data_IF_450046977274
#
_entry.id   IF_450046977274
#
_cell.length_a   1.000
_cell.length_b   1.000
_cell.length_c   1.000
_cell.angle_alpha   90.00
_cell.angle_beta   90.00
_cell.angle_gamma   90.00
#
_symmetry.space_group_name_H-M   'P 1'
#
loop_
_entity.id
_entity.type
_entity.pdbx_description
1 polymer ?
#
# COMPACT_ATOMS: atom_id res chain seq x y z
N UNK A 1 2.11 -17.19 -18.37
CA UNK A 1 3.01 -16.46 -19.44
C UNK A 1 2.86 -15.78 -20.75
N UNK A 2 2.22 -14.31 -21.41
CA UNK A 2 2.05 -14.57 -22.27
C UNK A 2 3.42 -13.89 -23.76
N UNK A 3 4.37 -14.28 -22.94
CA UNK A 3 5.48 -14.28 -23.75
C UNK A 3 6.23 -15.73 -24.40
N UNK A 4 6.27 -16.68 -23.24
CA UNK A 4 6.38 -17.61 -23.95
C UNK A 4 5.33 -18.89 -23.49
N UNK A 5 4.29 -19.19 -23.23
CA UNK A 5 3.11 -19.79 -22.61
C UNK A 5 3.08 -20.57 -22.12
N UNK A 6 4.26 -20.19 -20.73
CA UNK A 6 4.70 -20.68 -19.27
C UNK A 6 3.35 -20.55 -18.29
N UNK A 7 3.07 -21.56 -17.32
CA UNK A 7 2.38 -21.19 -16.45
C UNK A 7 2.91 -21.44 -15.21
N UNK A 8 3.04 -20.48 -14.90
CA UNK A 8 3.77 -20.08 -13.46
C UNK A 8 2.43 -19.89 -12.19
N UNK A 9 2.97 -20.79 -11.17
CA UNK A 9 2.44 -20.62 -10.22
C UNK A 9 3.10 -19.60 -8.95
N UNK A 10 2.73 -18.54 -8.66
CA UNK A 10 3.20 -17.47 -7.50
C UNK A 10 2.61 -18.32 -6.61
N UNK A 11 3.55 -18.21 -5.55
CA UNK A 11 3.03 -18.51 -3.92
C UNK A 11 3.71 -17.80 -2.99
N UNK A 12 3.49 -17.69 -2.12
CA UNK A 12 4.48 -16.76 -0.67
C UNK A 12 5.95 -17.33 -0.72
N UNK A 13 6.35 -18.60 -0.76
CA UNK A 13 7.60 -18.50 -0.87
C UNK A 13 8.13 -18.38 -2.69
N UNK A 14 7.85 -18.61 -3.56
CA UNK A 14 8.18 -18.16 -4.93
C UNK A 14 8.01 -16.33 -4.29
N UNK A 15 7.30 -15.82 -4.27
CA UNK A 15 7.57 -14.12 -4.33
C UNK A 15 8.73 -14.12 -3.15
N UNK A 16 9.03 -14.50 -1.94
CA UNK A 16 10.13 -14.37 -0.94
C UNK A 16 11.29 -14.45 -2.01
N UNK A 17 11.76 -15.28 -2.46
CA UNK A 17 12.61 -15.85 -3.72
C UNK A 17 12.70 -14.85 -4.63
N UNK A 18 11.49 -14.75 -5.28
CA UNK A 18 12.01 -13.89 -6.00
C UNK A 18 13.16 -12.41 -5.44
N UNK A 19 11.60 -11.64 -4.54
CA UNK A 19 12.27 -10.44 -4.04
C UNK A 19 13.94 -10.08 -3.04
N UNK A 20 13.88 -11.76 -3.12
CA UNK A 20 15.42 -11.64 -2.34
C UNK A 20 16.41 -11.83 -3.43
N UNK A 21 16.00 -12.47 -4.64
CA UNK A 21 16.83 -12.21 -6.10
C UNK A 21 17.00 -10.88 -6.38
N UNK A 22 16.12 -10.79 -6.18
CA UNK A 22 15.82 -8.69 -6.59
C UNK A 22 16.60 -7.79 -5.77
N UNK A 23 17.42 -8.43 -4.71
CA UNK A 23 17.84 -7.60 -3.54
C UNK A 23 17.41 -6.52 -2.99
N UNK A 24 15.94 -6.36 -2.99
CA UNK A 24 14.98 -5.46 -2.66
C UNK A 24 15.31 -5.74 -0.53
N UNK A 25 15.78 -4.31 -0.32
CA UNK A 25 15.76 -3.59 0.99
C UNK A 25 14.55 -4.34 1.94
N UNK A 26 13.08 -3.60 1.19
CA UNK A 26 12.11 -4.14 1.78
C UNK A 26 11.37 -5.12 1.04
N UNK A 27 10.75 -6.33 1.71
CA UNK A 27 10.24 -7.47 1.19
C UNK A 27 8.57 -7.35 1.38
N UNK A 28 7.64 -7.77 0.54
CA UNK A 28 6.85 -7.59 1.12
C UNK A 28 5.49 -9.16 1.19
N UNK A 29 5.12 -9.34 1.98
CA UNK A 29 4.74 -10.70 2.22
C UNK A 29 3.43 -10.59 1.19
N UNK A 30 2.71 -11.75 0.91
CA UNK A 30 1.72 -11.86 -0.71
C UNK A 30 0.49 -11.86 0.28
N UNK A 31 -0.38 -11.18 -0.38
CA UNK A 31 -1.72 -10.73 -0.11
C UNK A 31 -2.67 -11.63 -1.27
N UNK A 32 -3.78 -11.15 -0.80
CA UNK A 32 -5.01 -11.07 -1.30
C UNK A 32 -5.49 -9.81 -1.04
N UNK A 33 -5.58 -8.80 -2.04
CA UNK A 33 -6.81 -7.80 -2.46
C UNK A 33 -7.82 -7.72 -3.18
N UNK A 34 -8.86 -8.36 -2.90
CA UNK A 34 -10.04 -7.95 -3.71
C UNK A 34 -10.92 -6.40 -3.61
N UNK A 35 -11.02 -6.77 -4.63
CA UNK A 35 -11.82 -5.29 -5.25
C UNK A 35 -12.87 -5.17 -4.06
N UNK A 36 -13.15 -3.54 -3.91
CA UNK A 36 -13.66 -2.76 -3.14
C UNK A 36 -15.18 -3.43 -2.98
N UNK A 37 -15.41 -4.11 -1.83
CA UNK A 37 -17.13 -4.83 -1.58
C UNK A 37 -17.62 -4.67 -0.46
N UNK A 38 -18.50 -4.78 0.22
CA UNK A 38 -19.59 -4.58 1.27
C UNK A 38 -19.90 -6.05 1.32
N UNK A 39 -19.26 -6.61 1.01
CA UNK A 39 -19.63 -8.36 1.21
C UNK A 39 -18.64 -8.32 2.29
N UNK A 40 -18.82 -8.99 3.51
CA UNK A 40 -18.27 -9.03 4.85
C UNK A 40 -17.27 -10.28 4.81
N UNK A 41 -18.14 -11.46 4.57
CA UNK A 41 -17.75 -12.96 4.15
C UNK A 41 -16.64 -13.15 3.06
N UNK A 42 -17.09 -12.49 2.42
CA UNK A 42 -16.02 -12.35 1.18
C UNK A 42 -14.44 -11.61 1.75
N UNK A 43 -14.81 -10.45 2.22
CA UNK A 43 -13.43 -9.81 2.79
C UNK A 43 -12.76 -10.69 3.70
N UNK A 44 -13.71 -11.12 4.79
CA UNK A 44 -13.06 -11.91 6.10
C UNK A 44 -12.37 -13.25 5.19
N UNK A 45 -12.60 -13.99 4.42
CA UNK A 45 -12.17 -15.22 3.69
C UNK A 45 -10.82 -14.72 3.13
N UNK A 46 -10.89 -13.46 2.40
CA UNK A 46 -9.83 -13.18 1.75
C UNK A 46 -8.59 -12.41 3.00
N UNK A 47 -9.14 -11.58 3.96
CA UNK A 47 -8.33 -10.97 5.33
C UNK A 47 -7.78 -12.78 5.39
N UNK A 48 -8.08 -13.45 5.95
CA UNK A 48 -7.32 -14.81 6.42
C UNK A 48 -6.44 -15.45 5.37
N UNK A 49 -6.79 -15.91 4.19
CA UNK A 49 -5.92 -16.02 3.35
C UNK A 49 -4.82 -15.48 3.58
N UNK A 50 -4.80 -13.95 3.22
CA UNK A 50 -3.40 -13.10 3.51
C UNK A 50 -2.81 -13.32 4.65
N UNK A 51 -3.56 -13.70 6.00
CA UNK A 51 -2.63 -13.75 6.94
C UNK A 51 -2.11 -15.38 6.95
N UNK A 52 -2.58 -16.26 6.49
CA UNK A 52 -2.24 -17.37 6.17
C UNK A 52 -0.58 -17.45 4.98
N UNK A 53 -0.80 -16.80 3.99
CA UNK A 53 0.86 -16.36 3.34
C UNK A 53 1.41 -15.61 4.35
N UNK A 54 1.21 -14.54 4.94
CA UNK A 54 1.88 -13.61 5.78
C UNK A 54 3.01 -14.76 6.41
N UNK A 55 2.41 -15.67 6.92
CA UNK A 55 2.75 -16.26 8.09
C UNK A 55 4.05 -17.80 7.15
N UNK A 56 3.41 -18.07 5.97
CA UNK A 56 4.29 -18.88 5.23
C UNK A 56 5.29 -17.84 4.59
N UNK A 57 4.76 -16.80 3.97
CA UNK A 57 6.23 -15.74 3.70
C UNK A 57 7.26 -15.50 4.95
N UNK A 58 6.77 -15.29 6.17
CA UNK A 58 7.99 -15.16 7.32
C UNK A 58 8.58 -16.20 7.13
N UNK A 59 8.11 -17.55 7.28
CA UNK A 59 9.22 -19.19 7.33
C UNK A 59 9.84 -19.00 6.46
N UNK A 60 9.47 -18.36 5.09
CA UNK A 60 10.16 -18.61 3.39
C UNK A 60 11.18 -16.94 3.92
N UNK A 61 11.05 -16.27 4.53
CA UNK A 61 12.08 -14.96 4.67
C UNK A 61 13.25 -15.10 5.48
N UNK A 62 12.97 -16.32 6.46
CA UNK A 62 13.50 -16.75 7.25
C UNK A 62 14.47 -15.44 8.38
N UNK A 63 14.98 -15.56 8.98
CA UNK A 63 15.90 -14.99 10.69
C UNK A 63 17.05 -13.91 9.98
N UNK A 64 17.91 -14.66 9.47
CA UNK A 64 19.26 -14.07 8.86
C UNK A 64 19.34 -13.67 8.36
N UNK A 65 19.03 -12.19 7.76
CA UNK A 65 18.90 -10.99 7.15
C UNK A 65 18.92 -9.78 7.45
N UNK A 66 19.19 -8.84 6.37
CA UNK A 66 19.76 -7.22 6.99
C UNK A 66 18.12 -6.70 6.18
N UNK A 67 17.36 -7.56 5.71
CA UNK A 67 16.25 -6.76 4.91
C UNK A 67 14.93 -6.07 5.99
N UNK A 68 14.23 -5.75 5.23
CA UNK A 68 12.82 -5.70 6.30
C UNK A 68 11.88 -6.32 5.41
N UNK A 69 11.03 -7.79 6.66
CA UNK A 69 10.04 -7.90 5.87
C UNK A 69 8.50 -7.42 6.29
N UNK A 70 7.85 -6.66 5.72
CA UNK A 70 6.72 -5.87 6.08
C UNK A 70 4.93 -6.78 5.51
N UNK A 71 4.67 -7.44 6.73
CA UNK A 71 2.97 -7.26 6.71
C UNK A 71 2.46 -6.59 5.94
N UNK A 72 1.09 -7.36 5.44
CA UNK A 72 0.13 -6.28 5.07
C UNK A 72 -1.32 -6.96 5.74
N UNK A 73 -2.00 -5.68 6.20
CA UNK A 73 -3.14 -5.42 6.78
C UNK A 73 -4.04 -5.26 6.04
N UNK A 74 -4.92 -6.54 5.72
CA UNK A 74 -6.52 -6.55 4.99
C UNK A 74 -7.72 -6.38 5.59
N UNK A 75 -9.00 -6.30 5.64
CA UNK A 75 -10.11 -6.19 6.09
C UNK A 75 -10.87 -5.44 5.23
N UNK A 76 -10.45 -4.63 4.15
CA UNK A 76 -11.36 -4.04 3.43
C UNK A 76 -11.99 -2.64 4.29
N UNK A 77 -13.18 -2.33 4.57
CA UNK A 77 -13.47 -1.15 5.27
C UNK A 77 -14.08 -1.25 6.25
N UNK A 78 -13.89 -2.84 6.78
CA UNK A 78 -14.38 -3.71 8.06
C UNK A 78 -13.13 -3.12 9.33
N UNK A 79 -13.59 -2.49 10.37
CA UNK A 79 -12.54 -1.95 11.30
C UNK A 79 -12.21 -3.21 12.12
N UNK A 80 -13.39 -3.97 12.31
CA UNK A 80 -13.14 -5.34 13.52
C UNK A 80 -11.81 -6.33 12.63
N UNK A 81 -12.39 -6.63 11.13
CA UNK A 81 -11.67 -7.02 10.25
C UNK A 81 -10.46 -6.76 9.89
N UNK A 82 -10.05 -4.88 10.34
CA UNK A 82 -8.35 -4.82 10.56
C UNK A 82 -8.06 -4.96 11.29
N UNK A 83 -8.40 -4.93 12.69
CA UNK A 83 -7.80 -4.89 13.64
C UNK A 83 -7.35 -6.65 14.07
N UNK A 84 -8.41 -7.25 13.77
CA UNK A 84 -8.35 -9.47 13.59
C UNK A 84 -6.63 -9.20 12.92
N UNK A 85 -7.12 -8.73 11.33
CA UNK A 85 -5.43 -9.03 10.73
C UNK A 85 -4.16 -8.30 11.07
N UNK A 86 -4.27 -7.27 11.39
CA UNK A 86 -3.39 -6.67 11.99
C UNK A 86 -3.01 -7.51 13.68
N UNK A 87 -3.35 -7.82 14.21
CA UNK A 87 -3.49 -9.05 15.90
C UNK A 87 -2.42 -9.77 15.26
N UNK A 88 -2.93 -10.94 13.78
CA UNK A 88 -2.81 -11.89 13.03
C UNK A 88 -1.12 -11.64 13.03
N UNK A 89 -0.86 -10.45 12.45
CA UNK A 89 0.48 -9.58 12.09
C UNK A 89 1.60 -9.48 12.95
N UNK A 90 1.06 -9.11 13.90
CA UNK A 90 1.81 -8.70 15.10
C UNK A 90 2.41 -9.95 15.52
N UNK A 91 1.17 -10.80 15.68
CA UNK A 91 1.85 -12.16 16.51
C UNK A 91 2.69 -13.09 15.79
N UNK A 92 2.66 -12.75 14.14
CA UNK A 92 4.04 -13.05 13.40
C UNK A 92 4.72 -12.64 13.51
N UNK A 93 5.05 -11.09 13.26
CA UNK A 93 6.30 -10.11 14.20
C UNK A 93 6.72 -10.53 12.45
N UNK A 94 6.42 -8.59 12.24
CA UNK A 94 7.28 -8.08 11.00
C UNK A 94 8.34 -6.56 11.61
N UNK A 95 9.16 -6.28 10.63
CA UNK A 95 9.61 -5.30 10.54
C UNK A 95 8.86 -3.67 10.38
N UNK A 96 7.98 -4.08 9.45
CA UNK A 96 6.82 -2.93 9.26
C UNK A 96 5.34 -3.46 9.09
N UNK A 97 4.09 -2.49 8.79
CA UNK A 97 2.84 -3.17 8.29
C UNK A 97 2.69 -1.84 7.89
N UNK A 98 2.38 -2.72 6.56
CA UNK A 98 1.25 -2.00 5.44
C UNK A 98 -0.19 -2.40 5.70
N UNK A 99 -0.67 -1.20 4.99
CA UNK A 99 -2.08 -1.32 4.81
C UNK A 99 -2.49 -1.28 3.60
N UNK A 100 -3.01 -2.47 2.69
CA UNK A 100 -3.63 -2.82 1.73
C UNK A 100 -4.66 -3.00 1.36
N UNK A 101 -5.34 -3.34 0.09
CA UNK A 101 -6.79 -3.26 0.49
C UNK A 101 -7.55 -1.69 0.31
N UNK A 102 -6.77 -0.31 0.01
CA UNK A 102 -7.44 0.75 -0.25
C UNK A 102 -6.60 1.44 -1.18
N UNK A 103 -7.35 2.17 -1.87
CA UNK A 103 -7.25 2.71 -3.33
C UNK A 103 -7.42 1.79 -4.66
N UNK A 104 -8.44 1.33 -3.78
CA UNK A 104 -9.34 0.12 -5.02
C UNK A 104 -10.69 0.70 -5.50
N UNK A 105 -11.18 1.84 -5.09
CA UNK A 105 -12.35 2.21 -5.40
C UNK A 105 -12.81 3.09 -4.03
N UNK A 106 -12.75 3.17 -3.33
CA UNK A 106 -13.43 3.52 -1.70
C UNK A 106 -13.64 4.80 -1.92
N UNK A 107 -13.91 5.57 -1.10
CA UNK A 107 -13.61 7.50 -1.13
C UNK A 107 -12.42 7.77 -0.62
N UNK A 108 -12.05 8.85 -0.38
CA UNK A 108 -10.84 9.41 0.67
C UNK A 108 -11.44 9.41 1.93
N UNK A 109 -12.75 10.22 2.20
CA UNK A 109 -13.19 9.50 3.30
C UNK A 109 -13.31 8.68 4.17
N UNK A 110 -14.04 7.23 3.21
CA UNK A 110 -13.62 6.04 3.64
C UNK A 110 -12.67 5.42 4.23
N UNK A 111 -11.44 6.09 3.60
CA UNK A 111 -10.08 5.65 3.40
C UNK A 111 -9.62 6.49 4.75
N UNK A 112 -10.08 7.64 4.78
CA UNK A 112 -9.60 7.81 6.36
C UNK A 112 -10.52 7.68 7.71
N UNK A 113 -11.53 7.54 7.66
CA UNK A 113 -12.28 6.39 8.36
C UNK A 113 -11.81 5.22 8.89
N UNK A 114 -10.78 4.14 7.67
CA UNK A 114 -10.42 3.38 8.00
C UNK A 114 -9.21 3.84 8.95
N UNK A 115 -8.31 4.54 8.59
CA UNK A 115 -6.84 4.73 8.82
C UNK A 115 -7.23 5.14 11.13
N UNK A 116 -8.26 5.97 10.61
CA UNK A 116 -8.57 6.69 12.50
C UNK A 116 -9.23 5.45 13.01
N UNK A 117 -9.77 4.16 12.65
CA UNK A 117 -10.00 3.15 13.29
C UNK A 117 -8.76 2.20 13.77
N UNK A 118 -7.49 1.98 12.82
CA UNK A 118 -6.93 1.56 12.87
C UNK A 118 -5.76 1.96 13.50
N UNK A 119 -5.26 3.77 13.65
CA UNK A 119 -4.24 3.88 13.72
C UNK A 119 -3.37 3.49 15.09
N UNK A 120 -4.22 3.51 15.82
CA UNK A 120 -3.92 3.38 17.71
C UNK A 120 -3.61 2.51 18.00
N UNK A 121 -4.09 1.21 16.87
CA UNK A 121 -3.43 -0.32 17.22
C UNK A 121 -1.94 -0.89 16.71
N UNK A 122 -1.53 -0.06 15.93
CA UNK A 122 -0.52 0.39 14.67
C UNK A 122 0.57 0.12 15.99
N UNK A 123 1.70 -0.63 15.52
CA UNK A 123 3.14 -0.33 16.38
C UNK A 123 3.81 0.64 16.39
N UNK A 124 3.88 1.95 17.21
CA UNK A 124 4.61 3.40 16.75
C UNK A 124 6.00 3.14 16.39
N UNK A 125 6.11 2.10 17.18
CA UNK A 125 7.68 2.06 16.97
C UNK A 125 8.25 1.01 15.59
N UNK A 126 7.20 1.39 14.43
CA UNK A 126 7.32 0.26 12.95
C UNK A 126 7.27 1.10 12.27
N UNK A 127 7.76 1.05 11.19
CA UNK A 127 7.29 1.70 9.83
C UNK A 127 6.14 1.51 9.25
N UNK A 128 4.88 2.45 9.21
CA UNK A 128 3.67 2.05 8.32
C UNK A 128 3.43 2.61 7.23
N UNK A 129 3.01 1.76 6.52
CA UNK A 129 3.13 1.73 4.62
C UNK A 129 1.76 2.07 4.74
N UNK A 130 0.97 2.68 3.52
CA UNK A 130 -0.06 3.00 3.07
C UNK A 130 0.05 2.51 1.41
N UNK A 131 -0.32 1.91 0.82
CA UNK A 131 0.38 1.09 -0.14
C UNK A 131 -0.91 1.80 -1.11
N UNK A 132 -0.07 2.55 -2.45
CA UNK A 132 -1.13 2.64 -3.81
C UNK A 132 -1.54 3.83 -3.65
N UNK A 133 -1.83 4.85 -2.88
CA UNK A 133 -1.52 5.90 -2.17
C UNK A 133 -0.96 7.22 -2.28
N UNK A 134 -0.78 8.35 -2.89
CA UNK A 134 -2.04 8.94 -3.38
C UNK A 134 -2.04 10.00 -4.06
N UNK A 135 -3.14 11.03 -4.06
CA UNK A 135 -2.78 12.69 -4.15
C UNK A 135 -1.95 12.97 -2.62
N UNK A 136 -2.23 14.67 -3.28
CA UNK A 136 -1.57 15.29 -1.93
C UNK A 136 -2.03 15.56 -0.87
N UNK A 137 -2.97 15.59 -1.02
CA UNK A 137 -4.30 15.28 -0.23
C UNK A 137 -4.30 14.18 1.00
N UNK A 138 -4.35 13.13 -0.14
CA UNK A 138 -4.47 11.83 0.50
C UNK A 138 -3.01 11.59 1.56
N UNK A 139 -1.54 11.83 1.28
CA UNK A 139 -0.73 11.51 1.90
C UNK A 139 -0.83 12.21 2.42
N UNK A 140 -0.86 13.79 3.21
CA UNK A 140 -1.24 14.57 3.62
C UNK A 140 -2.10 14.25 5.26
N UNK A 141 -3.12 14.07 4.48
CA UNK A 141 -3.97 13.25 5.37
C UNK A 141 -3.64 12.09 6.29
N UNK A 142 -2.82 11.06 5.31
CA UNK A 142 -2.34 9.81 6.08
C UNK A 142 -1.64 10.39 7.19
N UNK A 143 -0.36 10.83 6.28
CA UNK A 143 0.62 11.54 7.73
C UNK A 143 0.54 12.21 9.02
N UNK A 144 -0.86 13.11 8.60
CA UNK A 144 -1.14 13.32 10.23
C UNK A 144 -2.14 12.31 10.94
N UNK A 145 -2.60 10.64 10.12
CA UNK A 145 -2.91 9.33 11.04
C UNK A 145 -1.75 8.24 11.22
N UNK A 146 -0.41 9.10 11.04
CA UNK A 146 0.63 8.24 11.83
C UNK A 146 1.57 7.46 10.50
N UNK A 147 1.10 7.51 9.11
CA UNK A 147 1.46 6.77 8.11
C UNK A 147 2.70 7.49 7.95
N UNK A 148 3.98 6.79 7.60
CA UNK A 148 5.51 6.86 7.30
C UNK A 148 5.85 6.87 5.76
N UNK A 149 5.26 5.78 5.38
CA UNK A 149 5.68 5.35 3.60
C UNK A 149 4.46 5.36 2.61
N UNK A 150 4.86 5.60 1.72
CA UNK A 150 4.03 5.47 0.23
C UNK A 150 4.69 4.81 -0.66
N UNK A 151 3.52 4.58 -1.87
CA UNK A 151 3.86 4.51 -3.20
C UNK A 151 2.60 4.56 -3.80
N UNK A 152 2.53 5.71 -5.03
CA UNK A 152 1.91 5.77 -6.17
C UNK A 152 2.27 6.12 -7.37
N UNK A 153 1.43 5.81 -8.30
CA UNK A 153 1.76 5.82 -9.79
C UNK A 153 1.46 7.01 -10.08
N UNK A 154 0.18 7.91 -9.32
CA UNK A 154 0.22 8.75 -9.59
C UNK A 154 0.83 10.35 -10.34
N UNK A 155 2.15 10.28 -9.67
CA UNK A 155 3.27 11.55 -9.99
C UNK A 155 3.66 11.15 -11.08
N UNK A 156 4.60 9.91 -11.59
CA UNK A 156 4.85 9.75 -13.23
C UNK A 156 3.71 9.77 -13.88
N UNK A 157 2.55 9.51 -13.59
CA UNK A 157 1.45 9.14 -14.63
C UNK A 157 1.22 10.91 -14.89
N UNK A 158 0.72 11.79 -13.79
CA UNK A 158 0.75 13.19 -13.70
C UNK A 158 1.62 13.88 -14.84
N UNK A 159 2.89 13.49 -14.32
CA UNK A 159 3.60 14.18 -15.30
C UNK A 159 3.61 13.64 -16.86
N UNK A 160 3.42 12.36 -17.31
CA UNK A 160 3.66 12.23 -18.55
C UNK A 160 2.25 12.58 -19.14
N UNK A 161 1.04 13.15 -18.52
CA UNK A 161 -0.10 13.78 -19.17
C UNK A 161 0.00 15.24 -19.12
N UNK A 162 1.19 15.69 -17.90
CA UNK A 162 0.87 16.92 -18.12
C UNK A 162 -0.14 17.87 -16.59
N UNK A 163 -0.41 16.75 -16.06
CA UNK A 163 -1.03 17.38 -14.85
C UNK A 163 -0.26 17.61 -13.89
N UNK A 164 -0.32 19.04 -13.25
CA UNK A 164 0.67 19.37 -12.04
C UNK A 164 -0.60 19.77 -10.51
N UNK A 165 0.23 19.59 -9.46
CA UNK A 165 -1.06 19.61 -8.37
C UNK A 165 -0.13 20.68 -7.87
N UNK A 166 -0.90 22.03 -7.71
CA UNK A 166 -0.73 23.31 -6.97
C UNK A 166 -1.70 23.28 -5.70
N UNK A 167 -1.12 24.37 -4.86
CA UNK A 167 -1.58 25.08 -4.15
C UNK A 167 -3.33 25.07 -3.84
N UNK A 168 -3.47 25.84 -5.42
CA UNK A 168 -4.55 26.48 -5.79
C UNK A 168 -5.36 25.52 -6.65
N UNK A 169 -4.88 24.09 -6.69
CA UNK A 169 -5.56 23.11 -7.21
C UNK A 169 -4.69 22.49 -8.27
N UNK A 170 -5.45 21.43 -9.43
CA UNK A 170 -4.96 21.00 -10.22
C UNK A 170 -4.44 21.66 -11.66
N UNK A 171 -3.65 22.00 -12.22
CA UNK A 171 -3.43 22.62 -13.72
C UNK A 171 -2.77 21.73 -14.47
N UNK A 172 -3.58 22.06 -16.14
CA UNK A 172 -2.89 21.42 -16.85
C UNK A 172 -1.98 22.18 -18.20
N UNK A 173 -1.05 21.43 -17.64
CA UNK A 173 0.75 22.43 -17.97
C UNK A 173 0.48 22.54 -19.62
N UNK A 174 -0.32 21.49 -20.64
CA UNK A 174 -0.24 21.69 -22.03
C UNK A 174 -1.47 22.62 -22.48
N UNK A 175 -2.46 23.32 -21.44
CA UNK A 175 -3.36 24.30 -21.87
C UNK A 175 -2.96 25.73 -22.21
N UNK A 176 -2.92 26.33 -23.34
CA UNK A 176 -2.81 27.33 -23.74
C UNK A 176 -2.56 28.17 -22.93
N UNK A 177 -3.41 28.67 -22.22
CA UNK A 177 -3.61 29.62 -20.71
C UNK A 177 -2.36 29.55 -20.13
N UNK A 178 -1.37 28.50 -20.35
CA UNK A 178 -0.56 28.45 -19.08
C UNK A 178 1.08 28.72 -20.32
N UNK A 179 1.14 29.19 -21.24
CA UNK A 179 2.03 28.97 -22.23
C UNK A 179 3.02 29.77 -21.98
N UNK A 180 2.54 31.15 -20.82
CA UNK A 180 3.46 31.73 -20.13
C UNK A 180 3.57 31.81 -18.88
N UNK A 181 3.22 30.57 -18.13
CA UNK A 181 3.26 30.31 -16.72
C UNK A 181 4.56 30.07 -16.42
N UNK A 182 5.48 30.68 -15.50
CA UNK A 182 6.59 30.23 -14.82
C UNK A 182 5.96 29.37 -13.68
N UNK A 183 6.20 28.12 -13.89
CA UNK A 183 6.50 27.05 -12.44
C UNK A 183 7.61 27.48 -12.14
N UNK A 184 7.67 27.99 -10.72
CA UNK A 184 8.67 27.62 -10.09
C UNK A 184 9.25 26.87 -9.60
N UNK A 185 10.34 25.79 -9.67
CA UNK A 185 10.30 23.91 -9.33
C UNK A 185 10.25 24.40 -8.08
N UNK A 186 11.17 25.83 -7.01
CA UNK A 186 11.35 25.27 -5.75
C UNK A 186 10.04 24.92 -5.02
N UNK A 187 9.32 25.27 -5.24
CA UNK A 187 7.97 25.10 -4.43
C UNK A 187 7.31 23.27 -4.98
N UNK A 188 7.88 22.80 -5.77
CA UNK A 188 7.14 20.93 -6.38
C UNK A 188 8.11 20.10 -5.99
N UNK A 189 8.27 20.42 -4.66
CA UNK A 189 9.36 19.31 -3.54
C UNK A 189 8.26 18.68 -2.92
#
# INVERSE_FOLDING_TARGET
SHIDGKTFILSPEESIRIQKGLNSDIVMVMDECPKNTKDYDKIQKSMELSSEWARRSKVSFGTNNHKGLFGIVQGGLFKDLRIKSLNNLIDIGFNGYALGGLAVGETQIEMFEVLDGIKDFMPKEKPRYLMGVGTPSDILGAVKRGIDMFDCVMPTRSGRTGLAFTWNGQIQIRNSKYKNCLLYTSDAA
#
